data_IF_363395820599
#
_entry.id   IF_363395820599
#
_cell.length_a   1.000
_cell.length_b   1.000
_cell.length_c   1.000
_cell.angle_alpha   90.00
_cell.angle_beta   90.00
_cell.angle_gamma   90.00
#
_symmetry.space_group_name_H-M   'P 1'
#
loop_
_entity.id
_entity.type
_entity.pdbx_description
1 polymer ?
#
# COMPACT_ATOMS: atom_id res chain seq x y z
N UNK A 1 -27.26 -9.46 -3.46
CA UNK A 1 -26.54 -8.68 -4.02
C UNK A 1 -25.11 -8.61 -3.72
N UNK A 2 -24.23 -8.37 -4.56
CA UNK A 2 -22.58 -9.19 -4.99
C UNK A 2 -22.00 -8.07 -3.89
N UNK A 3 -21.33 -8.69 -2.30
CA UNK A 3 -20.20 -8.04 -1.67
C UNK A 3 -19.12 -8.04 -1.85
N UNK A 4 -18.44 -7.05 -2.70
CA UNK A 4 -16.91 -7.23 -2.91
C UNK A 4 -15.99 -7.21 -1.53
N UNK A 5 -14.73 -8.20 -1.49
CA UNK A 5 -13.73 -8.00 -0.49
C UNK A 5 -12.34 -7.62 -1.03
N UNK A 6 -12.04 -5.98 -0.35
CA UNK A 6 -10.61 -5.72 -0.76
C UNK A 6 -9.54 -6.03 0.30
N UNK A 7 -8.49 -6.09 0.04
CA UNK A 7 -7.57 -6.51 0.54
C UNK A 7 -5.67 -6.08 0.56
N UNK A 8 -5.05 -5.86 1.73
CA UNK A 8 -3.39 -5.40 1.55
C UNK A 8 -2.94 -6.22 2.50
N UNK A 9 -1.90 -6.76 1.91
CA UNK A 9 -1.18 -7.78 2.86
C UNK A 9 0.60 -7.80 2.40
N UNK A 10 1.40 -6.58 3.82
CA UNK A 10 2.66 -7.14 3.20
C UNK A 10 2.74 -8.42 3.73
N UNK A 11 3.71 -9.29 3.10
CA UNK A 11 4.01 -10.78 2.83
C UNK A 11 5.49 -11.07 3.21
N UNK A 12 6.27 -10.23 3.51
CA UNK A 12 7.92 -10.21 3.98
C UNK A 12 8.47 -11.33 3.78
N UNK A 13 8.21 -11.41 1.73
CA UNK A 13 8.78 -12.67 1.20
C UNK A 13 7.74 -13.48 0.52
N UNK A 14 6.96 -13.40 -0.22
CA UNK A 14 6.35 -14.40 -1.37
C UNK A 14 6.41 -15.56 -0.87
N UNK A 15 7.79 -15.97 -1.31
CA UNK A 15 7.82 -17.50 -1.50
C UNK A 15 7.70 -18.16 -0.29
N UNK A 16 8.33 -17.84 0.58
CA UNK A 16 8.74 -17.92 2.39
C UNK A 16 7.45 -17.90 3.26
N UNK A 17 6.06 -17.02 2.99
CA UNK A 17 4.92 -17.16 3.10
C UNK A 17 3.94 -17.63 2.53
N UNK A 18 4.20 -18.67 0.68
CA UNK A 18 3.05 -18.75 0.09
C UNK A 18 2.23 -19.77 0.95
N UNK A 19 2.69 -20.80 1.65
CA UNK A 19 1.78 -21.69 2.50
C UNK A 19 0.66 -20.75 3.14
N UNK A 20 1.04 -19.59 4.17
CA UNK A 20 -0.08 -19.23 4.73
C UNK A 20 -1.08 -17.77 3.77
N UNK A 21 0.10 -17.48 2.92
CA UNK A 21 -1.11 -16.84 1.96
C UNK A 21 -2.15 -17.43 1.27
N UNK A 22 -1.75 -18.89 0.56
CA UNK A 22 -2.96 -19.84 -0.32
C UNK A 22 -4.13 -20.38 1.35
N UNK A 23 -3.61 -20.94 2.46
CA UNK A 23 -4.21 -20.41 3.17
C UNK A 23 -5.74 -19.37 3.73
N UNK A 24 -4.84 -18.42 3.69
CA UNK A 24 -5.84 -17.15 3.83
C UNK A 24 -6.52 -16.77 2.92
N UNK A 25 -6.16 -17.04 1.32
CA UNK A 25 -6.84 -16.89 0.07
C UNK A 25 -8.17 -17.76 -0.26
N UNK A 26 -7.44 -18.69 0.37
CA UNK A 26 -8.44 -20.20 0.63
C UNK A 26 -9.83 -19.73 1.56
N UNK A 27 -10.20 -19.33 2.79
CA UNK A 27 -10.77 -18.96 4.15
C UNK A 27 -10.94 -18.20 3.32
N UNK A 28 -10.55 -16.43 3.18
CA UNK A 28 -11.29 -15.37 3.53
C UNK A 28 -12.07 -14.52 1.87
N UNK A 29 -10.83 -15.36 1.12
CA UNK A 29 -11.10 -15.26 -0.32
C UNK A 29 -11.71 -14.07 -0.94
N UNK A 30 -11.18 -12.65 -0.84
CA UNK A 30 -11.08 -11.74 -0.96
C UNK A 30 -11.22 -11.65 -2.53
N UNK A 31 -12.00 -10.75 -3.11
CA UNK A 31 -12.12 -10.31 -4.86
C UNK A 31 -10.50 -9.51 -5.55
N UNK A 32 -10.02 -8.90 -4.61
CA UNK A 32 -8.61 -8.31 -4.93
C UNK A 32 -8.06 -7.68 -3.52
N UNK A 33 -6.75 -8.25 -3.96
CA UNK A 33 -5.43 -8.68 -3.25
C UNK A 33 -4.58 -7.74 -3.22
N UNK A 34 -3.86 -6.51 -2.80
CA UNK A 34 -2.64 -5.99 -3.02
C UNK A 34 -1.59 -6.55 -2.06
N UNK A 35 -0.35 -7.34 -2.73
CA UNK A 35 0.72 -7.46 -2.10
C UNK A 35 1.82 -6.73 -1.95
N UNK A 36 2.88 -6.69 -0.71
CA UNK A 36 3.86 -5.76 -0.85
C UNK A 36 4.77 -7.03 -0.17
N UNK A 37 6.10 -6.25 0.03
CA UNK A 37 7.52 -6.75 0.03
C UNK A 37 7.67 -8.10 -0.42
N UNK A 38 7.39 -8.56 -2.06
CA UNK A 38 7.63 -9.52 -2.06
C UNK A 38 8.82 -10.75 -1.95
N UNK A 39 9.81 -9.69 -2.17
CA UNK A 39 11.14 -10.21 -1.75
C UNK A 39 12.08 -11.29 -2.74
N UNK A 40 11.19 -11.02 -4.23
CA UNK A 40 11.39 -11.75 -5.38
C UNK A 40 11.12 -11.18 -6.61
N UNK A 41 12.42 -11.32 -7.59
CA UNK A 41 12.23 -11.63 -9.10
C UNK A 41 11.49 -11.52 -9.91
N UNK A 42 11.08 -11.18 -10.89
CA UNK A 42 9.24 -11.82 -11.99
C UNK A 42 9.48 -13.12 -11.73
N UNK A 43 10.65 -13.45 -12.60
CA UNK A 43 10.70 -14.94 -12.39
C UNK A 43 10.38 -15.87 -11.72
N UNK A 44 10.64 -15.14 -10.27
CA UNK A 44 10.39 -16.40 -9.11
C UNK A 44 9.15 -16.27 -8.20
N UNK A 45 7.31 -15.08 -9.19
CA UNK A 45 6.66 -14.88 -8.56
C UNK A 45 6.08 -16.51 -8.80
N UNK A 46 5.19 -16.91 -7.82
CA UNK A 46 4.54 -18.25 -7.57
C UNK A 46 3.14 -17.70 -8.54
N UNK A 47 3.31 -17.69 -9.80
CA UNK A 47 2.25 -17.44 -10.33
C UNK A 47 0.98 -18.60 -10.25
N UNK A 48 1.62 -19.55 -11.01
CA UNK A 48 0.99 -20.96 -10.89
C UNK A 48 0.14 -21.44 -9.27
N UNK A 49 0.78 -21.86 -8.26
CA UNK A 49 0.28 -21.45 -7.37
C UNK A 49 -1.29 -20.81 -7.06
N UNK A 50 -0.70 -19.26 -7.27
CA UNK A 50 -1.99 -18.26 -7.08
C UNK A 50 -3.28 -18.35 -8.36
N UNK A 51 -2.60 -19.02 -9.37
CA UNK A 51 -3.86 -19.24 -10.62
C UNK A 51 -4.22 -20.62 -10.08
N UNK A 52 -3.53 -21.58 -9.43
CA UNK A 52 -4.42 -22.97 -8.86
C UNK A 52 -5.26 -22.65 -7.82
N UNK A 53 -5.07 -21.37 -6.75
CA UNK A 53 -6.03 -20.83 -5.95
C UNK A 53 -7.03 -19.87 -6.54
N UNK A 54 -7.13 -20.04 -8.18
CA UNK A 54 -8.09 -18.78 -8.46
C UNK A 54 -8.04 -17.62 -8.28
N UNK A 55 -6.56 -17.07 -8.77
CA UNK A 55 -6.40 -15.44 -8.65
C UNK A 55 -5.06 -15.43 -9.59
N UNK A 56 -5.71 -14.79 -10.46
CA UNK A 56 -5.36 -14.00 -11.92
C UNK A 56 -4.02 -12.64 -10.75
N UNK A 57 -3.24 -12.46 -11.54
CA UNK A 57 -2.27 -11.03 -10.91
C UNK A 57 -1.75 -10.66 -12.08
N UNK A 58 -0.92 -9.38 -11.43
CA UNK A 58 -0.30 -8.28 -12.42
C UNK A 58 0.79 -7.90 -11.25
N UNK A 59 2.10 -8.00 -11.14
CA UNK A 59 2.97 -7.88 -10.18
C UNK A 59 4.27 -7.15 -10.62
N UNK A 60 5.41 -6.51 -9.78
CA UNK A 60 6.52 -5.97 -9.72
C UNK A 60 7.23 -6.26 -8.93
N UNK A 61 8.29 -7.03 -9.31
CA UNK A 61 9.14 -7.72 -8.26
C UNK A 61 10.60 -7.18 -8.10
N UNK A 62 11.09 -7.63 -7.15
CA UNK A 62 12.71 -6.85 -6.78
C UNK A 62 13.54 -8.08 -5.75
N UNK A 63 14.32 -8.06 -6.41
CA UNK A 63 15.12 -8.92 -5.48
C UNK A 63 15.57 -8.44 -3.98
N UNK A 64 15.33 -9.53 -3.08
CA UNK A 64 15.81 -9.07 -1.45
C UNK A 64 14.68 -7.83 -1.04
N UNK A 65 14.51 -7.48 -1.75
CA UNK A 65 13.42 -6.25 -0.96
C UNK A 65 12.81 -5.48 -1.80
N UNK A 66 11.34 -4.97 -1.29
CA UNK A 66 10.00 -4.44 -1.94
C UNK A 66 9.67 -5.38 -2.75
N UNK A 67 9.11 -4.96 -3.99
CA UNK A 67 7.98 -5.79 -4.74
C UNK A 67 6.86 -5.44 -4.44
N UNK A 68 5.55 -5.52 -5.42
CA UNK A 68 4.33 -5.09 -5.35
C UNK A 68 3.54 -6.19 -5.93
N UNK A 69 2.40 -6.72 -6.07
CA UNK A 69 1.60 -7.72 -6.92
C UNK A 69 -0.04 -7.08 -6.44
N UNK A 70 -1.15 -6.96 -7.31
CA UNK A 70 -2.07 -7.52 -7.54
C UNK A 70 -2.88 -8.41 -7.96
N UNK A 71 -3.05 -8.84 -6.79
CA UNK A 71 -4.47 -10.37 -7.55
C UNK A 71 -5.59 -10.30 -7.43
N UNK A 72 -6.05 -10.47 -8.03
CA UNK A 72 -7.58 -10.77 -8.49
C UNK A 72 -8.32 -11.79 -8.69
N UNK A 73 -9.83 -12.31 -7.78
CA UNK A 73 -10.22 -13.55 -7.98
C UNK A 73 -11.11 -13.77 -9.14
N UNK A 74 -10.32 -14.69 -9.73
CA UNK A 74 -11.65 -15.55 -11.31
C UNK A 74 -11.15 -14.54 -12.23
N UNK A 75 -10.37 -13.25 -12.22
CA UNK A 75 -10.26 -13.11 -13.63
C UNK A 75 -8.17 -12.30 -13.72
N UNK A 76 -7.78 -11.76 -14.74
CA UNK A 76 -6.70 -11.41 -14.52
C UNK A 76 -7.06 -9.44 -14.25
N UNK A 77 -6.18 -9.18 -13.26
CA UNK A 77 -6.36 -7.66 -13.56
C UNK A 77 -5.83 -6.64 -14.74
N UNK A 78 -6.15 -5.62 -14.88
CA UNK A 78 -5.86 -5.02 -16.23
C UNK A 78 -5.07 -3.89 -15.46
N UNK A 79 -3.64 -3.97 -16.02
CA UNK A 79 -2.93 -3.14 -15.33
C UNK A 79 -3.02 -1.84 -16.06
N UNK A 80 -3.25 -0.90 -14.86
CA UNK A 80 -3.02 0.08 -15.64
C UNK A 80 -2.14 1.65 -15.47
N UNK A 81 -0.63 0.94 -14.71
CA UNK A 81 0.56 1.33 -14.40
C UNK A 81 1.32 0.37 -13.60
N UNK A 82 2.63 1.25 -13.76
CA UNK A 82 3.61 0.32 -13.31
C UNK A 82 4.43 1.41 -12.73
N UNK A 83 4.78 1.18 -11.45
CA UNK A 83 5.73 2.20 -10.65
C UNK A 83 4.77 3.73 -10.65
N UNK A 84 5.45 4.64 -9.40
CA UNK A 84 5.05 5.50 -9.22
C UNK A 84 5.14 6.84 -9.81
N UNK A 85 4.35 7.67 -10.88
CA UNK A 85 4.73 8.55 -11.62
C UNK A 85 5.75 9.96 -11.04
N UNK A 86 6.12 10.62 -11.94
CA UNK A 86 7.13 11.86 -10.85
C UNK A 86 9.00 11.56 -10.75
N UNK A 87 9.52 10.51 -11.37
CA UNK A 87 11.17 10.57 -11.33
C UNK A 87 11.01 9.14 -11.90
N UNK A 88 11.63 9.41 -13.14
CA UNK A 88 11.88 8.10 -14.19
C UNK A 88 13.16 7.39 -14.15
N UNK A 89 13.82 8.06 -12.60
CA UNK A 89 15.21 7.32 -12.55
C UNK A 89 14.48 6.36 -11.25
N UNK A 90 13.69 6.48 -10.50
CA UNK A 90 13.40 5.04 -9.31
C UNK A 90 12.41 4.46 -10.22
N UNK A 91 13.77 3.18 -9.82
CA UNK A 91 13.53 2.02 -9.93
C UNK A 91 12.86 0.91 -9.21
N UNK A 92 12.47 1.27 -7.80
CA UNK A 92 12.18 0.53 -6.73
C UNK A 92 10.45 -0.04 -7.05
N UNK A 93 10.74 -1.38 -7.46
CA UNK A 93 9.63 -2.10 -7.28
C UNK A 93 8.49 -1.62 -5.89
N UNK A 94 7.87 -0.45 -6.26
CA UNK A 94 6.81 0.23 -4.73
C UNK A 94 5.66 0.45 -5.04
N UNK A 95 5.02 0.66 -6.51
CA UNK A 95 3.75 0.90 -6.76
C UNK A 95 3.29 -0.21 -8.20
N UNK A 96 2.21 -0.34 -8.29
CA UNK A 96 1.33 -1.11 -8.81
C UNK A 96 -0.01 -0.64 -8.87
N UNK A 97 -0.75 -0.43 -10.42
CA UNK A 97 -1.97 0.28 -10.30
C UNK A 97 -2.81 -0.94 -11.25
N UNK A 98 -4.23 -1.53 -11.02
CA UNK A 98 -4.77 -2.31 -12.06
C UNK A 98 -6.38 -1.79 -11.34
N UNK A 99 -6.93 -2.41 -12.77
CA UNK A 99 -8.75 -2.70 -12.73
C UNK A 99 -8.65 -4.05 -12.55
N UNK A 100 -9.56 -4.38 -11.24
CA UNK A 100 -10.09 -5.39 -10.92
C UNK A 100 -11.78 -5.10 -10.51
N UNK A 101 -12.64 -5.98 -11.10
CA UNK A 101 -14.35 -6.51 -10.78
C UNK A 101 -14.72 -4.93 -10.72
N UNK A 102 -14.29 -3.97 -11.74
CA UNK A 102 -14.74 -2.78 -11.49
C UNK A 102 -14.52 -1.70 -10.63
N UNK A 103 -13.25 -1.60 -9.79
CA UNK A 103 -12.63 -0.72 -8.67
C UNK A 103 -10.73 -0.61 -9.63
N UNK A 104 -10.56 0.15 -9.64
CA UNK A 104 -9.37 0.82 -9.94
C UNK A 104 -8.67 0.56 -8.23
N UNK A 105 -7.17 -0.16 -8.25
CA UNK A 105 -6.38 -0.11 -7.40
C UNK A 105 -5.35 0.02 -7.60
N UNK A 106 -4.61 0.82 -6.54
CA UNK A 106 -2.93 1.40 -6.46
C UNK A 106 -2.63 0.41 -5.11
N UNK A 107 -1.74 -0.58 -5.44
CA UNK A 107 -1.14 -0.80 -4.48
C UNK A 107 0.27 -0.69 -4.39
N UNK A 108 0.52 -0.25 -2.79
CA UNK A 108 1.77 0.58 -2.92
C UNK A 108 3.05 0.00 -1.85
N UNK A 109 4.25 -0.25 -1.48
CA UNK A 109 4.87 -0.42 -0.52
C UNK A 109 5.75 1.13 -0.38
N UNK A 110 5.48 1.64 0.56
CA UNK A 110 5.94 2.99 0.78
C UNK A 110 7.39 3.21 1.73
N UNK A 111 8.48 3.89 1.09
CA UNK A 111 9.82 3.99 1.50
C UNK A 111 9.40 3.83 3.21
N UNK A 112 10.38 2.64 4.18
CA UNK A 112 9.87 2.95 5.65
C UNK A 112 11.17 4.16 6.31
N UNK A 113 11.76 4.65 5.40
CA UNK A 113 12.61 5.56 5.51
C UNK A 113 14.06 5.81 6.69
N UNK A 114 13.82 4.65 7.58
CA UNK A 114 15.31 4.02 8.58
C UNK A 114 16.46 4.45 7.65
N UNK A 115 17.40 4.50 8.33
CA UNK A 115 17.39 5.62 9.69
C UNK A 115 17.26 6.89 9.17
N UNK A 116 17.19 7.58 10.33
CA UNK A 116 16.15 9.12 9.63
C UNK A 116 17.12 9.73 11.22
N UNK A 117 17.89 10.92 10.40
CA UNK A 117 17.81 11.71 9.68
C UNK A 117 18.32 10.51 8.52
N UNK A 118 18.41 11.84 7.31
CA UNK A 118 19.33 10.84 6.27
C UNK A 118 18.84 10.73 4.51
N UNK A 119 19.56 10.14 3.80
CA UNK A 119 18.84 10.36 2.52
C UNK A 119 17.59 9.15 1.98
N UNK A 120 17.55 7.72 2.99
CA UNK A 120 16.92 7.23 2.72
C UNK A 120 15.55 7.81 3.63
N UNK A 121 15.23 8.55 4.44
CA UNK A 121 14.28 9.43 5.11
C UNK A 121 13.99 10.88 3.79
N UNK A 122 14.90 11.26 3.46
CA UNK A 122 14.54 12.45 2.09
C UNK A 122 14.22 11.87 0.99
N UNK A 123 14.43 10.78 0.62
CA UNK A 123 13.68 9.44 -0.37
C UNK A 123 12.40 9.58 0.05
N UNK A 124 12.22 9.43 1.29
CA UNK A 124 10.94 8.90 1.56
C UNK A 124 9.59 9.70 1.77
N UNK A 125 10.33 11.27 1.78
CA UNK A 125 9.69 12.53 1.60
C UNK A 125 9.47 12.66 0.44
N UNK A 126 10.16 12.81 -0.26
CA UNK A 126 9.99 12.82 -1.65
C UNK A 126 9.12 11.86 -2.72
N UNK A 127 8.99 10.37 -2.45
CA UNK A 127 7.86 9.85 -2.97
C UNK A 127 6.86 10.13 -2.52
N UNK A 128 6.86 10.25 -0.89
CA UNK A 128 5.33 10.98 -0.63
C UNK A 128 4.87 11.89 -1.22
N UNK A 129 5.23 13.28 -1.84
CA UNK A 129 5.56 13.88 -2.70
C UNK A 129 4.88 13.39 -3.87
N UNK A 130 5.50 12.73 -4.43
CA UNK A 130 4.71 12.04 -5.65
C UNK A 130 3.67 11.36 -5.51
N UNK A 131 3.50 10.28 -4.59
CA UNK A 131 2.49 9.38 -4.33
C UNK A 131 1.23 10.58 -4.31
N UNK A 132 1.47 11.93 -3.43
CA UNK A 132 0.30 12.76 -3.24
C UNK A 132 -0.19 13.41 -4.54
N UNK A 133 0.24 13.49 -5.53
CA UNK A 133 0.08 14.73 -6.45
C UNK A 133 -0.47 13.56 -7.39
N UNK A 134 -0.27 11.87 -7.46
CA UNK A 134 -0.54 11.26 -8.25
C UNK A 134 -1.89 10.73 -7.52
N UNK A 135 -2.11 10.47 -6.79
CA UNK A 135 -3.08 10.31 -5.38
C UNK A 135 -4.31 11.31 -5.45
N UNK A 136 -3.88 12.40 -6.44
CA UNK A 136 -4.87 13.77 -6.04
C UNK A 136 -5.39 13.52 -7.40
N UNK A 137 -5.37 12.80 -8.50
CA UNK A 137 -5.79 12.53 -9.46
C UNK A 137 -7.02 11.27 -9.46
N UNK A 138 -6.42 10.79 -8.79
CA UNK A 138 -6.82 9.04 -8.77
C UNK A 138 -8.53 9.58 -7.66
N UNK A 139 -8.13 10.31 -6.50
CA UNK A 139 -9.49 10.42 -5.76
C UNK A 139 -10.50 11.39 -6.16
N UNK A 140 -10.38 12.39 -7.09
CA UNK A 140 -11.12 12.70 -8.11
C UNK A 140 -11.88 12.35 -9.24
N UNK A 141 -11.88 11.09 -9.39
CA UNK A 141 -12.10 10.47 -10.13
C UNK A 141 -13.58 9.32 -10.02
N UNK A 142 -14.22 9.97 -10.85
CA UNK A 142 -15.95 9.84 -10.86
C UNK A 142 -16.10 8.02 -10.56
N UNK A 143 -15.20 7.40 -10.65
CA UNK A 143 -15.02 5.65 -10.48
C UNK A 143 -14.64 5.10 -9.64
N UNK A 144 -15.09 4.21 -8.74
CA UNK A 144 -14.13 3.13 -7.70
C UNK A 144 -13.08 3.45 -7.72
N UNK A 145 -12.33 4.27 -6.67
CA UNK A 145 -10.70 3.68 -6.62
C UNK A 145 -10.30 3.53 -5.33
N UNK A 146 -9.33 2.45 -4.94
CA UNK A 146 -8.65 2.14 -3.46
C UNK A 146 -7.32 2.48 -3.54
N UNK A 147 -6.63 2.99 -2.58
CA UNK A 147 -5.55 3.05 -2.80
C UNK A 147 -4.92 2.62 -1.53
N UNK A 148 -4.22 1.06 -1.87
CA UNK A 148 -3.96 -0.14 -0.26
C UNK A 148 -2.48 -0.18 -0.47
N UNK A 149 -2.41 -0.72 0.90
CA UNK A 149 -0.51 -0.76 1.39
C UNK A 149 -0.38 -0.65 2.44
N UNK A 150 0.95 -0.93 2.44
CA UNK A 150 2.19 -0.40 3.44
C UNK A 150 2.41 0.69 3.70
N UNK A 151 1.61 1.58 4.17
CA UNK A 151 2.21 3.36 4.37
C UNK A 151 3.90 3.32 4.55
N UNK A 152 3.96 2.64 5.60
CA UNK A 152 5.02 3.01 6.25
C UNK A 152 5.14 4.20 7.02
N UNK A 153 4.07 4.64 7.95
CA UNK A 153 3.33 5.88 8.45
C UNK A 153 2.64 5.07 9.81
N UNK A 154 2.89 5.62 10.70
CA UNK A 154 2.31 5.30 12.01
C UNK A 154 0.95 7.14 12.05
N UNK A 155 -0.22 7.27 11.67
CA UNK A 155 -0.95 8.09 11.35
C UNK A 155 -0.50 9.15 12.90
N UNK A 156 -1.14 8.81 13.94
CA UNK A 156 -1.41 8.85 14.97
C UNK A 156 -0.85 8.23 16.51
N UNK A 157 -1.02 9.04 17.38
CA UNK A 157 -0.63 7.85 18.65
C UNK A 157 -1.50 7.01 19.47
N UNK A 158 -2.94 7.34 18.02
CA UNK A 158 -3.48 6.20 18.58
C UNK A 158 -3.14 4.42 17.84
N UNK A 159 -2.59 4.85 16.96
CA UNK A 159 -1.96 4.00 16.07
C UNK A 159 -0.77 3.13 16.04
N UNK A 160 -0.57 3.28 17.44
CA UNK A 160 0.64 2.33 18.32
C UNK A 160 0.83 2.62 19.27
N UNK A 161 0.91 0.98 20.45
CA UNK A 161 1.21 0.37 21.70
C UNK A 161 1.94 1.82 22.22
N UNK A 162 2.96 2.20 22.08
CA UNK A 162 3.92 3.16 22.97
C UNK A 162 4.60 4.15 21.63
N UNK A 163 4.37 5.51 21.50
CA UNK A 163 4.84 6.02 21.05
C UNK A 163 6.49 6.71 21.37
N UNK A 164 6.96 6.52 22.35
CA UNK A 164 7.74 6.92 23.38
C UNK A 164 9.05 5.91 22.93
N UNK A 165 8.89 4.48 22.65
CA UNK A 165 10.06 3.43 22.56
C UNK A 165 10.16 3.62 20.86
N UNK A 166 9.37 4.29 20.25
CA UNK A 166 9.69 4.91 18.39
C UNK A 166 10.12 5.96 18.05
N UNK A 167 10.39 6.99 18.88
CA UNK A 167 10.24 8.71 18.51
C UNK A 167 11.16 8.86 17.42
N UNK A 168 12.54 8.15 17.83
CA UNK A 168 13.42 8.40 16.67
C UNK A 168 13.04 7.62 15.50
N UNK A 169 12.03 6.58 15.18
CA UNK A 169 11.63 5.83 13.89
C UNK A 169 11.15 6.76 12.83
N UNK A 170 11.85 6.69 11.75
CA UNK A 170 11.38 7.57 10.38
C UNK A 170 9.35 7.42 10.21
N UNK A 171 8.87 6.27 10.86
CA UNK A 171 7.40 6.03 10.76
C UNK A 171 6.86 6.65 11.77
N UNK A 172 7.34 7.95 12.93
CA UNK A 172 6.46 8.52 13.53
C UNK A 172 6.95 9.98 13.63
N UNK A 173 7.80 10.56 12.57
CA UNK A 173 8.19 11.82 12.31
C UNK A 173 7.36 12.44 11.79
N UNK A 174 7.33 13.89 12.31
CA UNK A 174 6.37 15.21 11.89
C UNK A 174 6.02 14.84 10.79
N UNK A 175 6.99 15.02 10.04
CA UNK A 175 6.98 15.06 8.02
C UNK A 175 6.49 14.40 7.50
N UNK A 176 6.58 12.64 8.16
CA UNK A 176 5.60 11.98 7.62
C UNK A 176 4.08 11.62 8.23
N UNK A 177 3.94 12.07 9.29
CA UNK A 177 2.88 12.26 9.61
C UNK A 177 1.86 12.82 9.15
N UNK A 178 2.80 14.38 8.89
CA UNK A 178 1.79 15.09 8.42
C UNK A 178 2.04 15.05 6.71
N UNK A 179 2.79 14.19 5.67
CA UNK A 179 2.43 13.95 4.37
C UNK A 179 1.55 13.05 4.36
N UNK A 180 0.98 12.46 5.28
CA UNK A 180 -0.03 11.41 5.11
C UNK A 180 -1.28 12.19 5.97
N UNK A 181 -1.05 13.14 6.33
CA UNK A 181 -2.75 13.73 6.62
C UNK A 181 -3.16 14.54 5.43
N UNK A 182 -1.72 15.00 4.58
CA UNK A 182 -2.02 15.71 3.96
C UNK A 182 -2.88 15.00 2.43
N UNK A 183 -2.41 14.07 2.02
CA UNK A 183 -3.10 12.54 1.59
C UNK A 183 -4.59 12.78 1.93
N UNK A 184 -5.08 12.13 3.14
CA UNK A 184 -6.39 12.36 3.83
C UNK A 184 -7.08 13.54 3.23
N UNK A 185 -6.63 14.81 3.21
CA UNK A 185 -6.92 16.29 3.03
C UNK A 185 -7.37 16.07 1.63
N UNK A 186 -7.15 15.18 1.13
CA UNK A 186 -7.47 15.46 -0.27
C UNK A 186 -8.68 14.78 -0.83
N UNK A 187 -9.28 14.46 0.23
CA UNK A 187 -10.89 13.77 0.68
C UNK A 187 -10.83 12.22 0.46
N UNK A 188 -9.67 11.51 0.78
CA UNK A 188 -9.48 9.87 0.54
C UNK A 188 -10.17 9.50 2.25
N UNK A 189 -10.92 8.78 1.72
CA UNK A 189 -11.67 7.99 3.30
C UNK A 189 -10.81 6.69 4.29
N UNK A 190 -9.95 6.81 4.81
CA UNK A 190 -9.39 6.17 5.87
C UNK A 190 -10.47 4.74 6.53
N UNK A 191 -10.65 4.16 5.61
CA UNK A 191 -11.58 2.77 5.97
C UNK A 191 -11.64 2.04 7.77
N UNK A 192 -9.94 1.65 8.00
CA UNK A 192 -10.54 1.31 9.19
C UNK A 192 -10.52 2.56 10.54
N UNK A 193 -9.89 3.97 10.40
CA UNK A 193 -10.66 4.53 11.30
C UNK A 193 -11.94 5.13 10.85
N UNK A 194 -12.65 5.01 9.54
CA UNK A 194 -14.11 4.77 9.24
C UNK A 194 -14.94 4.26 10.13
N UNK A 195 -14.53 3.34 10.07
CA UNK A 195 -15.37 1.84 11.06
C UNK A 195 -14.98 1.63 12.42
N UNK A 196 -13.82 2.07 13.03
CA UNK A 196 -13.35 1.42 14.57
C UNK A 196 -12.96 3.00 15.19
N UNK A 197 -13.42 3.69 14.81
CA UNK A 197 -13.59 5.17 15.20
C UNK A 197 -11.68 5.44 16.39
N UNK A 198 -12.05 5.98 17.32
CA UNK A 198 -10.84 6.00 17.75
C UNK A 198 -10.03 4.84 18.94
N UNK A 199 -11.12 3.72 18.29
CA UNK A 199 -10.32 2.20 18.74
C UNK A 199 -8.80 2.00 18.07
N UNK A 200 -8.41 1.46 19.37
CA UNK A 200 -6.72 1.15 18.34
C UNK A 200 -7.13 0.03 17.92
N UNK A 201 -6.32 -0.27 16.51
CA UNK A 201 -6.18 -1.57 15.64
C UNK A 201 -4.67 -1.30 15.12
N UNK A 202 -4.15 -2.82 14.97
CA UNK A 202 -2.54 -2.57 14.79
C UNK A 202 -3.05 -3.66 13.67
N UNK A 203 -1.78 -3.51 12.53
CA UNK A 203 -1.57 -4.26 11.39
C UNK A 203 -0.42 -4.87 11.15
N UNK A 204 0.48 -4.48 12.23
CA UNK A 204 2.17 -4.84 12.11
C UNK A 204 2.30 -5.05 13.55
N UNK A 205 3.30 -6.10 13.47
CA UNK A 205 4.00 -6.64 14.90
C UNK A 205 5.39 -7.19 14.71
N UNK A 206 6.23 -6.12 15.08
CA UNK A 206 7.60 -6.78 14.88
C UNK A 206 7.80 -7.93 15.63
N UNK A 207 8.75 -8.57 15.25
CA UNK A 207 9.31 -10.27 15.87
C UNK A 207 9.67 -10.03 17.03
N UNK A 208 10.31 -9.46 17.33
CA UNK A 208 10.81 -9.14 18.40
C UNK A 208 10.42 -8.92 19.92
N UNK A 209 10.93 -8.78 21.16
CA UNK A 209 10.32 -8.57 22.38
C UNK A 209 9.20 -8.72 22.49
N UNK A 210 8.49 -10.41 22.04
CA UNK A 210 7.15 -11.13 22.07
C UNK A 210 6.08 -9.18 22.36
N UNK A 211 6.14 -8.05 20.68
CA UNK A 211 5.29 -7.63 20.51
C UNK A 211 3.76 -8.09 19.89
N UNK A 212 3.69 -9.33 19.23
CA UNK A 212 2.68 -10.10 18.94
C UNK A 212 1.70 -10.37 20.17
N UNK A 213 2.50 -10.98 21.27
CA UNK A 213 2.10 -11.56 22.35
C UNK A 213 1.68 -10.23 23.14
N UNK A 214 1.91 -9.56 23.17
CA UNK A 214 1.58 -8.83 24.13
C UNK A 214 0.85 -7.63 23.58
N UNK A 215 0.04 -8.13 22.30
CA UNK A 215 -0.77 -7.12 21.27
C UNK A 215 0.42 -5.32 21.50
N UNK A 216 1.58 -5.24 20.67
CA UNK A 216 2.59 -4.32 20.94
C UNK A 216 3.05 -3.98 19.46
N UNK A 217 1.29 -3.55 18.90
CA UNK A 217 1.85 -3.10 17.43
C UNK A 217 1.52 -1.70 16.91
N UNK A 218 1.83 -1.80 15.89
CA UNK A 218 1.17 -0.32 14.67
C UNK A 218 0.38 -0.61 13.86
N UNK A 219 -0.29 -0.21 13.51
CA UNK A 219 -1.09 0.69 12.44
C UNK A 219 -0.32 1.32 10.92
N UNK A 220 -0.37 0.68 10.37
CA UNK A 220 1.06 1.24 9.09
C UNK A 220 0.32 0.51 7.42
N UNK A 221 -0.41 -0.40 7.62
CA UNK A 221 -1.24 -0.55 6.11
C UNK A 221 -2.41 -0.20 6.28
N UNK A 222 -2.93 0.63 5.12
CA UNK A 222 -4.38 1.21 4.76
C UNK A 222 -5.07 0.97 3.98
N UNK A 223 -6.15 0.68 3.83
CA UNK A 223 -6.70 1.19 2.60
C UNK A 223 -7.72 2.30 2.51
N UNK A 224 -7.25 3.35 1.61
CA UNK A 224 -7.80 4.47 1.49
C UNK A 224 -8.94 4.63 0.06
N UNK A 225 -10.15 5.07 0.45
CA UNK A 225 -11.26 4.64 -0.36
C UNK A 225 -11.23 6.15 -1.29
N UNK A 226 -11.31 6.63 -2.11
CA UNK A 226 -11.92 7.55 -3.04
C UNK A 226 -13.46 7.51 -2.83
N UNK A 227 -14.18 8.55 -2.75
CA UNK A 227 -15.56 9.50 -2.89
C UNK A 227 -16.65 8.23 -2.91
N UNK A 228 -16.93 7.40 -4.15
CA UNK A 228 -17.06 6.61 -5.17
C UNK A 228 -17.13 5.18 -4.12
N UNK A 229 -16.61 4.98 -3.74
CA UNK A 229 -15.67 3.62 -3.09
C UNK A 229 -16.47 3.57 -1.39
N UNK A 230 -15.96 5.01 -0.81
CA UNK A 230 -16.49 5.03 0.74
C UNK A 230 -17.71 4.89 1.07
N UNK A 231 -18.80 5.19 -0.44
CA UNK A 231 -20.05 5.33 0.13
C UNK A 231 -20.75 3.69 -0.34
N UNK A 232 -19.86 2.95 -0.46
CA UNK A 232 -20.17 1.85 -0.47
C UNK A 232 -19.42 0.93 0.98
N UNK A 233 -18.53 1.49 1.62
CA UNK A 233 -17.90 0.73 3.00
C UNK A 233 -19.29 0.19 4.07
N UNK A 234 -18.91 -1.13 4.26
CA UNK A 234 -20.09 -1.71 5.10
C UNK A 234 -19.16 -1.54 6.19
N UNK A 235 -18.03 -2.83 5.61
CA UNK A 235 -16.71 -3.10 7.45
C UNK A 235 -15.27 -2.88 6.92
N UNK A 236 -14.74 -2.64 7.92
CA UNK A 236 -13.29 -3.15 7.63
C UNK A 236 -12.79 -3.61 8.63
N UNK A 237 -11.73 -4.68 8.55
CA UNK A 237 -10.95 -5.30 10.04
C UNK A 237 -9.82 -5.71 9.34
N UNK A 238 -9.07 -6.75 9.97
CA UNK A 238 -7.92 -7.26 10.26
C UNK A 238 -7.76 -8.40 10.44
N UNK A 239 -7.34 -9.24 9.92
CA UNK A 239 -7.16 -10.66 9.60
C UNK A 239 -6.09 -11.33 10.76
N UNK A 240 -6.40 -11.18 11.94
CA UNK A 240 -5.00 -11.16 12.80
C UNK A 240 -4.65 -12.93 12.82
N UNK A 241 -5.68 -13.63 12.95
CA UNK A 241 -5.76 -15.31 13.23
C UNK A 241 -4.34 -15.36 12.05
N UNK A 242 -3.79 -14.67 11.00
CA UNK A 242 -2.82 -15.28 9.95
C UNK A 242 -1.67 -14.56 10.58
N UNK A 243 -1.64 -13.90 11.12
CA UNK A 243 -0.48 -13.35 12.52
C UNK A 243 0.11 -14.31 13.24
N UNK A 244 -1.01 -15.25 13.70
CA UNK A 244 -0.75 -16.26 14.61
C UNK A 244 -0.30 -17.18 14.11
N UNK A 245 0.09 -17.65 13.05
CA UNK A 245 0.12 -18.72 11.94
C UNK A 245 1.52 -18.90 12.73
N UNK A 246 2.50 -19.85 12.47
CA UNK A 246 3.59 -20.52 11.90
C UNK A 246 4.36 -19.66 11.10
N UNK A 247 5.78 -19.31 11.09
CA UNK A 247 6.14 -18.46 10.23
C UNK A 247 5.93 -17.20 9.39
N UNK A 248 4.59 -16.70 10.38
CA UNK A 248 3.43 -15.57 9.63
C UNK A 248 4.39 -14.50 9.51
N UNK A 249 4.19 -13.09 8.31
CA UNK A 249 4.74 -12.21 7.66
C UNK A 249 4.13 -11.64 9.68
N UNK A 250 5.49 -10.48 9.90
CA UNK A 250 5.11 -9.22 10.89
C UNK A 250 3.50 -8.19 10.94
N UNK A 251 3.50 -8.25 9.34
CA UNK A 251 2.23 -8.24 9.23
C UNK A 251 0.62 -8.74 9.62
N UNK A 252 -0.51 -8.50 9.60
CA UNK A 252 -1.30 -8.86 9.28
C UNK A 252 -2.64 -8.84 8.14
N UNK A 253 -3.49 -9.38 7.19
CA UNK A 253 -3.65 -8.83 6.13
C UNK A 253 -5.04 -7.94 6.25
N UNK A 254 -5.40 -6.70 6.22
CA UNK A 254 -6.27 -5.54 6.15
C UNK A 254 -7.31 -5.34 5.32
N UNK A 255 -8.17 -5.33 5.79
CA UNK A 255 -9.22 -5.64 4.74
C UNK A 255 -10.85 -4.59 4.56
N UNK A 256 -11.56 -4.64 3.56
CA UNK A 256 -12.69 -4.04 3.36
C UNK A 256 -13.70 -5.00 3.03
N UNK A 257 -15.07 -4.47 3.36
CA UNK A 257 -16.19 -5.08 2.78
C UNK A 257 -16.89 -4.05 2.30
N UNK A 258 -17.41 -4.00 0.89
CA UNK A 258 -18.07 -3.09 0.54
C UNK A 258 -19.31 -3.91 -0.47
N UNK A 259 -20.37 -2.81 -0.08
CA UNK A 259 -21.92 -3.45 -0.53
C UNK A 259 -21.87 -3.09 -1.57
N UNK A 260 -22.94 -3.60 -3.04
CA UNK A 260 -23.27 -3.41 -4.42
C UNK A 260 -23.10 -2.21 -4.60
N UNK A 261 -22.53 -1.98 -6.25
CA UNK A 261 -22.43 -0.72 -6.96
C UNK A 261 -23.78 -0.32 -6.74
N UNK A 262 -24.46 1.10 -6.94
CA UNK A 262 -25.17 1.44 -6.99
C UNK A 262 -25.79 1.36 -8.14
N UNK A 263 -27.42 1.25 -9.04
CA UNK A 263 -27.43 0.93 -9.80
C UNK A 263 -27.58 1.98 -10.97
N UNK A 264 -27.15 1.92 -11.91
CA UNK A 264 -26.91 2.89 -12.81
C UNK A 264 -27.89 3.06 -13.19
N UNK A 265 -28.43 4.17 -12.61
CA UNK A 265 -30.15 4.76 -12.98
C UNK A 265 -30.60 5.79 -12.12
N UNK A 266 -30.01 6.03 -10.95
CA UNK A 266 -30.71 6.81 -9.73
C UNK A 266 -29.71 8.31 -10.20
N UNK A 267 -29.06 8.90 -10.46
CA UNK A 267 -28.24 10.00 -10.21
C UNK A 267 -28.71 10.95 -11.74
N UNK A 268 -29.51 10.60 -12.26
CA UNK A 268 -29.58 11.37 -13.99
C UNK A 268 -31.32 11.89 -13.86
N UNK A 269 -32.18 11.82 -13.26
CA UNK A 269 -33.03 12.80 -13.17
C UNK A 269 -33.66 13.66 -11.98
N UNK A 270 -32.59 14.75 -12.08
CA UNK A 270 -33.23 15.94 -11.51
C UNK A 270 -32.65 17.42 -11.62
N UNK A 271 -32.41 17.55 -12.94
CA UNK A 271 -32.61 19.08 -13.21
C UNK A 271 -33.29 19.21 -15.16
N UNK A 272 -35.13 18.98 -15.18
CA UNK A 272 -35.26 19.79 -16.36
C UNK A 272 -35.20 21.20 -15.89
N UNK A 273 -34.46 21.64 -17.15
CA UNK A 273 -34.38 23.43 -17.00
C UNK A 273 -36.27 24.08 -17.61
N UNK A 274 -36.66 24.95 -16.91
CA UNK A 274 -37.64 25.39 -17.21
C UNK A 274 -37.59 26.21 -18.31
N UNK A 275 -38.05 26.12 -19.50
CA UNK A 275 -38.03 26.68 -20.78
C UNK A 275 -38.67 27.95 -19.97
N UNK A 276 -38.49 28.91 -20.26
CA UNK A 276 -39.38 30.02 -20.03
C UNK A 276 -39.22 30.83 -21.96
N UNK A 277 -40.74 31.19 -22.03
CA UNK A 277 -41.53 31.37 -23.73
C UNK A 277 -41.09 32.83 -23.29
N UNK A 278 -40.47 32.95 -24.96
CA UNK A 278 -40.38 34.49 -25.27
C UNK A 278 -41.92 34.88 -25.50
N UNK A 279 -41.95 36.39 -24.98
CA UNK A 279 -43.60 37.01 -25.17
C UNK A 279 -42.72 38.90 -25.19
N UNK A 280 -43.02 39.52 -26.04
CA UNK A 280 -42.41 40.90 -26.64
C UNK A 280 -43.24 41.81 -25.98
N UNK A 281 -42.22 42.89 -26.27
CA UNK A 281 -42.96 44.63 -26.70
C UNK A 281 -43.25 45.56 -24.96
N UNK A 282 -42.54 46.49 -25.32
CA UNK A 282 -43.11 47.96 -24.74
C UNK A 282 -41.76 49.18 -24.47
N UNK A 283 -41.43 49.16 -25.48
CA UNK A 283 -41.32 50.83 -25.98
C UNK A 283 -40.81 51.57 -24.81
N UNK A 284 -40.00 52.71 -24.94
CA UNK A 284 -39.88 54.25 -25.17
C UNK A 284 -38.59 54.86 -24.72
N UNK A 285 -38.13 55.79 -25.56
CA UNK A 285 -37.39 57.04 -25.39
C UNK A 285 -36.02 57.20 -24.81
N UNK A 286 -34.81 57.31 -25.58
CA UNK A 286 -34.59 58.76 -26.11
C UNK A 286 -33.68 59.56 -25.42
N UNK A 287 -32.69 60.02 -25.71
CA UNK A 287 -31.83 60.83 -25.31
C UNK A 287 -30.04 61.10 -26.06
N UNK A 288 -29.44 61.99 -26.51
CA UNK A 288 -28.78 62.58 -27.21
C UNK A 288 -27.49 62.97 -26.30
N UNK A 289 -26.07 62.35 -26.85
CA UNK A 289 -25.26 63.28 -27.21
C UNK A 289 -24.33 63.63 -25.65
N UNK A 290 -23.10 63.60 -26.09
CA UNK A 290 -22.19 64.27 -27.20
C UNK A 290 -20.92 63.76 -26.35
N UNK A 291 -19.22 63.66 -27.33
CA UNK A 291 -18.39 63.48 -27.86
C UNK A 291 -17.31 64.61 -27.60
N UNK A 292 -16.26 64.32 -25.94
CA UNK A 292 -15.20 65.12 -26.41
C UNK A 292 -14.09 65.09 -25.58
N UNK A 293 -12.82 64.44 -25.76
CA UNK A 293 -11.60 65.05 -25.37
C UNK A 293 -11.20 66.40 -23.93
N UNK A 294 -10.53 65.78 -23.72
CA UNK A 294 -8.70 65.70 -23.50
C UNK A 294 -8.18 65.84 -22.12
N UNK A 295 -6.65 65.09 -21.63
CA UNK A 295 -5.71 65.36 -20.79
C UNK A 295 -5.93 65.20 -19.32
N UNK A 296 -5.41 64.97 -18.45
CA UNK A 296 -3.76 65.08 -18.31
C UNK A 296 -3.07 63.72 -16.98
N UNK A 297 -2.36 63.10 -17.27
CA UNK A 297 -0.99 63.20 -16.40
C UNK A 297 -0.84 62.30 -14.94
N UNK A 298 0.28 61.82 -14.94
CA UNK A 298 0.77 61.23 -13.65
C UNK A 298 0.37 59.87 -13.16
N UNK A 299 1.27 58.84 -12.86
CA UNK A 299 2.41 58.91 -13.14
C UNK A 299 3.03 57.40 -12.94
N UNK A 300 4.27 57.02 -14.14
CA UNK A 300 4.76 55.63 -13.76
C UNK A 300 6.31 55.71 -13.26
N UNK A 301 6.62 55.03 -12.68
CA UNK A 301 7.74 53.82 -12.89
C UNK A 301 7.94 52.56 -12.84
N UNK A 302 8.20 51.93 -13.88
CA UNK A 302 8.90 50.03 -13.87
C UNK A 302 10.53 50.84 -13.18
N UNK A 303 11.06 49.55 -12.94
CA UNK A 303 12.18 49.34 -13.86
C UNK A 303 12.63 47.69 -13.30
N UNK A 304 13.02 47.24 -14.81
CA UNK A 304 13.96 46.17 -14.91
C UNK A 304 15.22 46.20 -15.94
N UNK A 305 16.35 46.01 -15.15
CA UNK A 305 17.60 45.54 -15.92
C UNK A 305 18.45 46.85 -16.67
N UNK A 306 19.69 46.94 -15.84
CA UNK A 306 20.66 46.79 -16.96
C UNK A 306 22.23 46.49 -16.63
N UNK A 307 23.03 45.95 -17.02
CA UNK A 307 24.90 45.67 -17.19
C UNK A 307 25.35 45.19 -16.47
N UNK A 308 26.36 45.18 -17.24
CA UNK A 308 27.52 44.17 -16.72
C UNK A 308 28.88 45.00 -16.67
N UNK A 309 29.93 44.46 -16.27
CA UNK A 309 31.19 43.95 -16.31
C UNK A 309 32.33 44.52 -15.89
N UNK A 310 33.55 43.95 -15.15
CA UNK A 310 34.74 44.38 -15.43
C UNK A 310 35.47 42.84 -15.70
N UNK A 311 36.21 42.45 -16.12
CA UNK A 311 37.13 41.59 -15.93
C UNK A 311 38.67 41.56 -15.68
N UNK A 312 39.63 40.89 -15.23
CA UNK A 312 40.83 40.26 -15.63
C UNK A 312 41.14 39.28 -15.08
N UNK A 313 41.37 38.07 -15.73
CA UNK A 313 42.72 37.37 -15.76
C UNK A 313 44.09 36.94 -14.81
N UNK A 314 43.79 35.86 -14.69
CA UNK A 314 44.91 35.03 -14.92
C UNK A 314 45.02 33.41 -14.96
N UNK A 315 45.21 33.05 -16.25
CA UNK A 315 45.84 31.84 -16.92
C UNK A 315 47.15 31.64 -16.32
N UNK A 316 47.59 30.50 -16.22
CA UNK A 316 48.30 29.25 -16.59
C UNK A 316 48.33 27.96 -15.84
N UNK A 317 48.78 27.03 -16.48
CA UNK A 317 49.16 26.22 -17.58
C UNK A 317 48.67 24.69 -17.44
N UNK A 318 48.36 24.23 -18.81
CA UNK A 318 48.19 22.42 -19.09
C UNK A 318 49.78 21.54 -18.60
N UNK A 319 49.38 20.45 -18.82
CA UNK A 319 50.20 19.58 -19.31
C UNK A 319 49.33 17.94 -20.12
N UNK A 320 49.82 17.35 -21.05
CA UNK A 320 48.89 16.54 -21.51
C UNK A 320 48.59 14.73 -21.40
N UNK A 321 48.29 14.38 -21.86
CA UNK A 321 48.76 13.05 -22.67
C UNK A 321 49.04 11.75 -21.74
N UNK A 322 48.20 10.33 -21.56
CA UNK A 322 48.75 9.61 -22.98
C UNK A 322 46.78 8.51 -22.77
N UNK A 323 46.70 8.16 -23.69
CA UNK A 323 46.19 6.28 -23.56
C UNK A 323 46.88 5.41 -23.51
N UNK A 324 46.34 4.12 -23.14
CA UNK A 324 46.23 2.97 -23.82
C UNK A 324 45.10 2.26 -23.13
N UNK A 325 44.54 1.23 -24.09
CA UNK A 325 43.76 -0.05 -23.52
C UNK A 325 44.94 -1.23 -23.87
N UNK A 326 44.42 -2.31 -23.37
CA UNK A 326 44.42 -3.56 -24.40
C UNK A 326 42.87 -4.45 -24.00
N UNK A 327 42.90 -4.70 -24.97
CA UNK A 327 42.11 -5.65 -25.33
C UNK A 327 42.91 -7.62 -24.23
N UNK A 328 42.11 -8.21 -24.18
CA UNK A 328 42.89 -9.87 -24.99
C UNK A 328 41.77 -10.73 -25.41
N UNK A 329 42.24 -11.17 -26.11
CA UNK A 329 41.35 -12.17 -27.68
C UNK A 329 41.06 -13.40 -27.18
N UNK A 330 39.95 -14.21 -28.30
CA UNK A 330 39.60 -15.31 -28.54
C UNK A 330 40.39 -16.54 -28.22
N UNK A 331 40.09 -18.06 -28.11
CA UNK A 331 40.42 -19.00 -28.86
C UNK A 331 39.94 -20.33 -28.52
N UNK A 332 39.43 -21.05 -29.27
CA UNK A 332 38.12 -22.06 -29.15
C UNK A 332 39.03 -23.48 -29.43
N UNK A 333 38.90 -24.55 -28.48
CA UNK A 333 38.45 -25.87 -29.14
C UNK A 333 38.47 -26.92 -28.06
N UNK A 334 37.26 -27.75 -28.10
CA UNK A 334 37.88 -29.36 -28.30
C UNK A 334 37.31 -30.16 -26.96
N UNK A 335 36.32 -30.81 -27.32
CA UNK A 335 35.86 -32.26 -27.07
C UNK A 335 35.63 -33.10 -25.97
N UNK A 336 34.82 -33.51 -25.34
CA UNK A 336 33.65 -35.01 -24.50
C UNK A 336 34.53 -35.46 -24.00
N UNK A 337 34.57 -36.17 -22.60
CA UNK A 337 34.32 -37.05 -22.47
C UNK A 337 32.96 -37.33 -21.35
N UNK A 338 32.03 -38.39 -20.84
CA UNK A 338 32.10 -39.51 -20.46
C UNK A 338 31.07 -39.39 -19.20
N UNK A 339 30.23 -39.82 -18.66
CA UNK A 339 29.44 -40.13 -17.57
C UNK A 339 30.01 -41.21 -16.43
N UNK A 340 29.94 -40.63 -15.62
CA UNK A 340 30.07 -41.77 -13.93
C UNK A 340 28.82 -41.22 -13.02
N UNK A 341 27.45 -42.19 -12.79
CA UNK A 341 26.55 -41.69 -12.17
C UNK A 341 27.42 -41.80 -10.54
N UNK A 342 26.85 -41.41 -9.30
CA UNK A 342 27.28 -41.97 -7.72
C UNK A 342 25.61 -42.26 -7.22
N UNK A 343 25.15 -43.05 -7.13
CA UNK A 343 24.32 -44.27 -6.09
C UNK A 343 24.09 -42.98 -5.15
N UNK A 344 22.97 -42.60 -4.51
CA UNK A 344 22.76 -42.54 -3.12
C UNK A 344 22.36 -43.72 -2.43
N UNK A 345 23.30 -44.29 -1.23
CA UNK A 345 23.37 -45.48 -0.45
C UNK A 345 21.88 -44.97 0.13
N UNK A 346 20.65 -46.20 -0.27
CA UNK A 346 19.42 -46.41 0.81
C UNK A 346 20.07 -46.61 2.64
N UNK A 347 19.59 -46.03 3.09
CA UNK A 347 18.68 -45.99 3.91
C UNK A 347 17.90 -47.03 4.78
N UNK A 348 17.90 -48.07 5.61
CA UNK A 348 16.50 -49.03 5.81
C UNK A 348 15.85 -48.19 6.91
N UNK A 349 14.40 -48.65 6.49
CA UNK A 349 13.63 -48.21 7.46
C UNK A 349 13.53 -48.68 8.81
N UNK A 350 12.95 -48.16 10.19
CA UNK A 350 13.11 -48.42 11.44
C UNK A 350 11.65 -48.49 11.43
N UNK A 351 11.25 -49.49 12.22
CA UNK A 351 10.31 -50.49 12.95
C UNK A 351 9.01 -49.45 13.66
N UNK A 352 8.00 -49.78 13.13
CA UNK A 352 6.77 -49.40 13.95
C UNK A 352 7.16 -49.72 15.66
N UNK A 353 7.04 -48.72 16.47
CA UNK A 353 6.33 -49.07 18.12
C UNK A 353 5.49 -49.03 18.19
N UNK A 354 4.45 -49.76 18.76
CA UNK A 354 3.31 -50.40 19.11
C UNK A 354 2.93 -49.34 20.72
N UNK A 355 1.74 -49.48 20.52
CA UNK A 355 1.07 -48.76 21.41
C UNK A 355 0.86 -50.06 22.67
N UNK A 356 0.77 -50.05 23.79
CA UNK A 356 -0.14 -51.09 24.77
C UNK A 356 -1.16 -50.40 25.17
N UNK A 357 -2.10 -50.91 26.23
CA UNK A 357 -3.28 -50.68 26.29
C UNK A 357 -3.53 -50.17 27.59
N UNK A 358 -4.45 -49.50 27.57
CA UNK A 358 -5.15 -49.25 28.81
C UNK A 358 -5.87 -50.09 29.81
N UNK A 359 -5.62 -50.34 31.15
CA UNK A 359 -6.59 -51.27 32.04
C UNK A 359 -7.45 -50.44 32.53
N UNK A 360 -8.89 -50.89 32.53
CA UNK A 360 -10.01 -50.92 33.21
C UNK A 360 -10.34 -51.55 33.95
N UNK A 361 -10.41 -50.44 35.63
CA UNK A 361 -11.77 -51.02 36.24
C UNK A 361 -12.06 -50.14 37.78
N UNK A 362 -12.88 -49.57 37.48
CA UNK A 362 -13.94 -49.26 38.69
C UNK A 362 -14.24 -48.96 40.28
N UNK A 363 -13.92 -47.94 40.77
CA UNK A 363 -14.07 -47.88 42.20
C UNK A 363 -15.10 -46.46 42.29
N UNK A 364 -15.90 -46.50 43.01
CA UNK A 364 -17.15 -45.59 43.43
C UNK A 364 -16.99 -44.52 44.36
N UNK A 365 -16.94 -43.35 44.92
CA UNK A 365 -17.65 -42.34 46.20
C UNK A 365 -16.66 -41.72 46.58
N UNK A 366 -16.60 -40.77 46.98
CA UNK A 366 -17.94 -39.38 47.65
C UNK A 366 -17.47 -38.53 47.28
N UNK A 367 -18.63 -37.28 47.25
CA UNK A 367 -18.41 -35.82 47.43
C UNK A 367 -17.53 -35.52 48.76
N UNK A 368 -17.68 -34.13 48.88
CA UNK A 368 -17.29 -33.80 49.92
C UNK A 368 -17.71 -32.17 49.74
N UNK A 369 -18.13 -31.42 51.14
CA UNK A 369 -19.27 -30.53 51.36
C UNK A 369 -18.90 -29.16 50.94
N UNK A 370 -20.09 -28.61 50.14
CA UNK A 370 -20.14 -26.90 50.33
C UNK A 370 -20.19 -26.54 51.66
N UNK A 371 -19.81 -25.41 52.16
CA UNK A 371 -19.54 -24.29 52.98
C UNK A 371 -20.47 -23.14 53.31
N UNK A 372 -21.28 -22.74 53.81
CA UNK A 372 -22.11 -21.85 53.73
C UNK A 372 -21.89 -20.35 53.66
N UNK A 373 -22.18 -19.61 53.49
CA UNK A 373 -21.91 -17.69 54.06
C UNK A 373 -22.55 -17.34 55.52
N UNK A 374 -21.85 -16.65 56.34
CA UNK A 374 -22.10 -15.87 57.07
C UNK A 374 -22.44 -14.83 56.72
N UNK A 375 -23.47 -14.80 57.50
CA UNK A 375 -23.84 -12.62 57.94
C UNK A 375 -23.39 -12.65 59.03
N UNK A 376 -22.80 -11.51 59.98
CA UNK A 376 -23.91 -10.99 60.83
C UNK A 376 -22.34 -10.56 62.03
N UNK A 377 -22.15 -9.10 62.03
CA UNK A 377 -22.40 -8.42 63.18
C UNK A 377 -21.79 -8.45 64.21
N UNK A 378 -20.61 -7.93 64.84
CA UNK A 378 -20.87 -6.97 66.69
C UNK A 378 -19.98 -5.85 65.72
#
# INVERSE_FOLDING_TARGET
MKTHKIATYNVNGIRSRLPQLLQWLQREAPDIVGLQELKSVDAGFPLAELHAAGYGAVWMGQSSWNGVALLARGCDPVESRRGLPGDPRDTQSRYIEAMAHGVLVGCLYLPNGNPRPGPKFDYKLDWFARLQRHAQHLVALPHPVALIGDFNVVPTDADIYNPASWRRDALLQPESRQAYAELLAQGWTDSLRQVHGERRVYTFWDYFRQHWQRDAGLRIDHLLLNPPLAARLRDAGVDRWVRDLPHASDHAPTWVVLGAAPARGAAASRAKPKRGDAGAEGNTKGAKAKKTTRTSASGATSLAEKAAARTKDKATARTKAKSTTPAPATKKKGATKTATAKTPKARKPRAATTVPPTPSRGGKRRKPPLLPPGEGGA
#
